data_IF_657348894981
#
_entry.id   IF_657348894981
#
_cell.length_a   1.000
_cell.length_b   1.000
_cell.length_c   1.000
_cell.angle_alpha   90.00
_cell.angle_beta   90.00
_cell.angle_gamma   90.00
#
_symmetry.space_group_name_H-M   'P 1'
#
loop_
_entity.id
_entity.type
_entity.pdbx_description
1 polymer ?
#
# COMPACT_ATOMS: atom_id res chain seq x y z
N UNK A 1 -8.96 -13.33 -20.82
CA UNK A 1 -9.94 -11.91 -20.65
C UNK A 1 -9.18 -11.83 -18.97
N UNK A 2 -9.93 -13.59 -18.39
CA UNK A 2 -9.96 -13.42 -16.83
C UNK A 2 -8.49 -13.25 -16.78
N UNK A 3 -7.35 -13.73 -17.18
CA UNK A 3 -5.65 -14.48 -16.71
C UNK A 3 -5.56 -12.84 -16.68
N UNK A 4 -5.99 -11.82 -17.40
CA UNK A 4 -5.19 -10.32 -17.92
C UNK A 4 -5.36 -9.98 -16.46
N UNK A 5 -6.69 -9.86 -16.27
CA UNK A 5 -7.37 -9.43 -14.90
C UNK A 5 -6.79 -9.81 -13.37
N UNK A 6 -6.52 -10.92 -13.56
CA UNK A 6 -5.60 -12.12 -12.39
C UNK A 6 -4.25 -11.10 -12.33
N UNK A 7 -3.72 -11.15 -13.03
CA UNK A 7 -2.20 -10.94 -13.43
C UNK A 7 -2.23 -8.96 -13.11
N UNK A 8 -3.28 -8.14 -13.11
CA UNK A 8 -3.51 -7.01 -13.15
C UNK A 8 -3.51 -6.66 -11.79
N UNK A 9 -4.48 -7.82 -10.98
CA UNK A 9 -4.82 -7.88 -9.81
C UNK A 9 -3.50 -8.27 -9.08
N UNK A 10 -3.24 -8.86 -9.28
CA UNK A 10 -1.84 -9.35 -8.43
C UNK A 10 -0.58 -8.73 -8.63
N UNK A 11 -0.47 -8.09 -9.59
CA UNK A 11 1.14 -6.94 -9.46
C UNK A 11 0.22 -5.53 -9.02
N UNK A 12 -1.20 -5.30 -8.70
CA UNK A 12 -1.50 -3.95 -7.69
C UNK A 12 -1.25 -4.57 -6.42
N UNK A 13 -1.70 -5.79 -5.89
CA UNK A 13 -1.05 -6.63 -5.04
C UNK A 13 0.27 -6.48 -4.16
N UNK A 14 1.11 -6.58 -5.16
CA UNK A 14 2.35 -6.60 -4.84
C UNK A 14 3.21 -5.14 -5.03
N UNK A 15 2.65 -4.52 -5.59
CA UNK A 15 3.32 -3.00 -5.71
C UNK A 15 2.35 -2.10 -4.07
N UNK A 16 1.45 -1.97 -4.02
CA UNK A 16 0.71 -2.16 -2.24
C UNK A 16 1.27 -2.58 -1.23
N UNK A 17 2.26 -4.16 -1.19
CA UNK A 17 2.91 -5.03 -0.59
C UNK A 17 4.29 -4.04 -0.38
N UNK A 18 4.56 -4.05 -1.61
CA UNK A 18 6.15 -3.07 -1.86
C UNK A 18 6.50 -1.79 -0.71
N UNK A 19 5.12 -1.43 -1.36
CA UNK A 19 5.24 0.59 -1.19
C UNK A 19 5.26 0.37 0.88
N UNK A 20 3.45 -0.28 1.11
CA UNK A 20 3.34 -0.35 2.68
C UNK A 20 5.17 -0.68 3.14
N UNK A 21 5.50 -1.75 2.80
CA UNK A 21 7.32 -2.03 3.84
C UNK A 21 7.63 -0.82 3.22
N UNK A 22 8.34 -0.60 2.32
CA UNK A 22 9.30 0.56 2.55
C UNK A 22 9.08 1.80 3.87
N UNK A 23 7.30 2.52 3.34
CA UNK A 23 7.20 3.35 4.50
C UNK A 23 7.29 2.65 5.49
N UNK A 24 7.16 2.08 6.27
CA UNK A 24 7.28 1.17 7.46
C UNK A 24 8.37 0.89 7.69
N UNK A 25 9.16 0.32 7.07
CA UNK A 25 10.95 0.03 7.64
C UNK A 25 11.80 1.72 7.62
N UNK A 26 10.99 2.50 6.79
CA UNK A 26 12.10 3.70 6.88
C UNK A 26 11.04 4.65 8.16
N UNK A 27 10.00 4.67 8.48
CA UNK A 27 8.96 4.99 9.58
C UNK A 27 9.70 4.42 10.69
N UNK A 28 9.97 2.93 10.97
CA UNK A 28 11.04 2.61 11.91
C UNK A 28 12.15 3.10 12.02
N UNK A 29 13.02 3.06 10.78
CA UNK A 29 14.32 3.30 10.87
C UNK A 29 14.69 5.27 11.18
N UNK A 30 13.63 5.93 11.26
CA UNK A 30 13.39 7.54 11.56
C UNK A 30 12.51 7.64 13.14
N UNK A 31 12.05 6.63 13.80
CA UNK A 31 11.83 6.48 15.00
C UNK A 31 12.89 6.28 15.98
N UNK A 32 13.77 4.99 15.59
CA UNK A 32 15.23 4.21 16.24
C UNK A 32 15.76 5.68 15.86
N UNK A 33 15.61 6.78 15.51
CA UNK A 33 17.09 7.92 15.14
C UNK A 33 16.79 9.00 15.54
N UNK A 34 14.93 9.27 16.07
CA UNK A 34 14.64 9.86 16.96
C UNK A 34 13.07 9.93 17.67
N UNK A 35 13.70 8.80 18.50
CA UNK A 35 12.04 8.28 19.54
C UNK A 35 10.94 9.68 20.08
N UNK A 36 11.52 10.70 20.28
CA UNK A 36 10.27 11.98 20.83
C UNK A 36 9.52 12.71 19.37
N UNK A 37 9.78 11.74 18.10
CA UNK A 37 9.11 12.45 17.14
C UNK A 37 8.36 11.17 16.10
N UNK A 38 8.31 10.04 17.45
CA UNK A 38 7.65 9.16 17.12
C UNK A 38 6.16 8.69 16.67
N UNK A 39 5.45 10.05 17.47
CA UNK A 39 3.90 9.75 17.29
C UNK A 39 3.69 10.91 15.95
N UNK A 40 4.35 12.11 15.46
CA UNK A 40 4.75 12.42 14.19
C UNK A 40 5.20 11.64 12.92
N UNK A 41 5.92 11.27 13.03
CA UNK A 41 6.30 9.63 11.98
C UNK A 41 5.40 8.56 12.00
N UNK A 42 4.43 7.94 13.09
CA UNK A 42 3.66 7.19 12.92
C UNK A 42 2.45 7.94 11.84
N UNK A 43 2.34 8.99 12.52
CA UNK A 43 0.54 9.76 11.89
C UNK A 43 1.55 10.22 10.08
N UNK A 44 2.74 10.55 9.87
CA UNK A 44 3.03 10.46 8.27
C UNK A 44 3.18 9.23 8.11
N UNK A 45 3.68 8.13 8.44
CA UNK A 45 3.60 6.62 8.07
C UNK A 45 2.28 5.97 7.76
N UNK A 46 1.26 6.56 8.49
CA UNK A 46 -0.34 5.80 8.52
C UNK A 46 -1.03 7.02 7.35
N UNK A 47 -0.25 7.92 6.78
CA UNK A 47 -1.58 8.54 5.89
C UNK A 47 -1.12 8.71 4.76
N UNK A 48 0.52 7.96 4.71
CA UNK A 48 1.09 7.54 3.28
C UNK A 48 1.00 5.91 2.74
N UNK A 49 0.74 5.19 3.90
CA UNK A 49 0.36 3.86 3.80
C UNK A 49 -1.33 3.69 3.09
N UNK A 50 -2.03 4.42 3.65
CA UNK A 50 -3.74 4.86 3.42
C UNK A 50 -3.32 5.39 1.95
N UNK A 51 -2.73 6.13 1.54
CA UNK A 51 -3.11 6.31 0.20
C UNK A 51 -1.97 5.30 -0.82
N UNK A 52 -1.41 4.52 -0.50
CA UNK A 52 -0.70 3.24 -1.31
C UNK A 52 -1.81 2.25 -1.21
N UNK A 53 -2.79 2.02 -0.04
CA UNK A 53 -3.81 1.54 -0.12
C UNK A 53 -5.11 1.90 -0.83
N UNK A 54 -5.34 2.80 -0.70
CA UNK A 54 -6.24 3.76 -1.65
C UNK A 54 -6.23 3.32 -3.24
N UNK A 55 -5.20 3.33 -3.66
CA UNK A 55 -4.60 2.74 -4.89
C UNK A 55 -4.80 1.25 -5.33
N UNK A 56 -4.14 0.28 -4.30
CA UNK A 56 -4.34 -0.43 -4.23
C UNK A 56 -5.94 -1.44 -4.68
N UNK A 57 -6.75 -1.13 -3.49
CA UNK A 57 -8.19 -1.38 -3.41
C UNK A 57 -8.48 -0.52 -4.82
N UNK A 58 -8.72 0.29 -5.52
CA UNK A 58 -9.07 0.98 -6.66
C UNK A 58 -8.43 -0.49 -7.53
N UNK A 59 -7.37 -0.41 -7.91
CA UNK A 59 -7.12 -1.36 -8.95
C UNK A 59 -7.73 -3.29 -8.72
N UNK A 60 -7.59 -3.20 -7.23
CA UNK A 60 -8.62 -4.77 -7.09
C UNK A 60 -9.76 -4.61 -6.68
N UNK A 61 -11.07 -3.37 -7.05
CA UNK A 61 -12.03 -3.57 -6.94
C UNK A 61 -12.51 -3.41 -8.43
N UNK A 62 -11.70 -2.62 -9.58
CA UNK A 62 -11.90 -2.63 -11.00
C UNK A 62 -11.85 -3.82 -11.76
N UNK A 63 -10.55 -4.85 -10.46
CA UNK A 63 -10.90 -6.36 -11.27
C UNK A 63 -11.47 -7.10 -11.02
N UNK A 64 -12.31 -6.64 -10.09
CA UNK A 64 -13.57 -7.78 -9.08
C UNK A 64 -14.86 -7.41 -10.50
N UNK A 65 -14.65 -6.16 -10.48
CA UNK A 65 -16.25 -5.21 -11.66
C UNK A 65 -16.17 -6.23 -12.81
N UNK A 66 -14.93 -6.09 -13.34
CA UNK A 66 -14.65 -6.63 -14.61
C UNK A 66 -14.22 -8.52 -14.50
N UNK A 67 -14.30 -8.63 -13.61
CA UNK A 67 -15.12 -10.06 -13.55
C UNK A 67 -16.24 -10.47 -13.66
N UNK A 68 -17.10 -9.90 -13.06
CA UNK A 68 -18.50 -10.54 -13.06
C UNK A 68 -19.26 -9.47 -14.03
N UNK A 69 -19.00 -8.27 -14.33
CA UNK A 69 -19.56 -7.50 -15.44
C UNK A 69 -19.03 -7.75 -16.84
#
# INVERSE_FOLDING_TARGET
MTSLIAIGAGLAVIGAGIGIGLIGGKAMDGIARQPEAAGDIRSGMILMAAFVEGAALIAILLSIFMLNG
#
